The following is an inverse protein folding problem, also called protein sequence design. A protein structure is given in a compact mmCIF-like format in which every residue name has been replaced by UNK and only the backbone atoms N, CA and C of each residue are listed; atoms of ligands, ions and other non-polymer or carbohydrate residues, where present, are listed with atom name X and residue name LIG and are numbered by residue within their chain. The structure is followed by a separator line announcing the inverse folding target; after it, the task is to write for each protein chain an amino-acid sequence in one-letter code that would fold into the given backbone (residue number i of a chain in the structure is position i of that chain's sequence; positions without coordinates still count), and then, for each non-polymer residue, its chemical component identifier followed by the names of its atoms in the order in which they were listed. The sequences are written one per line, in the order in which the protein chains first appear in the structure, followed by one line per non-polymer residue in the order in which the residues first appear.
data_IF_986664327393
#
_entry.id   IF_986664327393
#
_cell.length_a   1.000
_cell.length_b   1.000
_cell.length_c   1.000
_cell.angle_alpha   90.00
_cell.angle_beta   90.00
_cell.angle_gamma   90.00
#
_symmetry.space_group_name_H-M   'P 1'
#
loop_
_entity.id
_entity.type
_entity.pdbx_description
1 polymer ?
#
# COMPACT_ATOMS: atom_id res chain seq x y z
N UNK A 1 -18.03 11.04 7.42
CA UNK A 1 -17.30 10.45 5.87
C UNK A 1 -15.87 10.92 6.57
N UNK A 2 -15.58 11.83 7.78
CA UNK A 2 -14.11 11.56 7.48
C UNK A 2 -13.54 10.49 8.69
N UNK A 3 -14.14 9.97 9.69
CA UNK A 3 -14.02 8.97 10.11
C UNK A 3 -13.78 7.85 9.60
N UNK A 4 -14.43 7.55 8.22
CA UNK A 4 -14.44 6.83 7.54
C UNK A 4 -13.01 6.43 6.94
N UNK A 5 -12.50 7.59 6.65
CA UNK A 5 -11.60 7.56 5.49
C UNK A 5 -10.25 7.17 6.62
N UNK A 6 -10.37 8.14 7.64
CA UNK A 6 -9.03 7.88 9.15
C UNK A 6 -9.18 6.37 9.16
N UNK A 7 -10.23 5.83 9.26
CA UNK A 7 -10.31 4.26 9.65
C UNK A 7 -9.69 3.46 8.55
N UNK A 8 -10.05 3.69 7.59
CA UNK A 8 -8.88 2.83 6.19
C UNK A 8 -7.55 2.95 6.48
N UNK A 9 -7.65 4.31 6.58
CA UNK A 9 -5.92 4.34 7.02
C UNK A 9 -5.14 3.50 8.02
N UNK A 10 -5.84 4.00 8.95
CA UNK A 10 -5.55 3.27 10.23
C UNK A 10 -5.62 1.73 9.91
N UNK A 11 -6.36 1.12 10.03
CA UNK A 11 -6.64 -0.38 9.75
C UNK A 11 -6.78 -1.23 8.84
N UNK A 12 -7.04 -0.77 7.79
CA UNK A 12 -6.60 -1.46 6.16
C UNK A 12 -5.47 -0.66 5.79
N UNK A 13 -4.75 0.01 5.62
CA UNK A 13 -3.47 0.43 4.68
C UNK A 13 -2.28 0.74 5.80
N UNK A 14 -2.30 -0.42 6.34
CA UNK A 14 -1.08 -0.28 8.08
C UNK A 14 -0.13 -0.74 7.25
N UNK A 15 1.24 -0.72 8.29
CA UNK A 15 2.42 -1.29 7.68
C UNK A 15 2.25 -2.94 7.79
N UNK A 16 1.84 -3.33 8.50
CA UNK A 16 1.69 -5.12 8.51
C UNK A 16 0.91 -5.16 8.28
N UNK A 17 0.10 -5.85 7.11
CA UNK A 17 -1.57 -5.95 6.62
C UNK A 17 -2.12 -7.50 7.14
N UNK A 18 -0.59 -8.19 6.84
CA UNK A 18 -0.95 -9.60 6.91
C UNK A 18 -1.72 -9.84 8.19
N UNK A 19 -1.32 -8.96 9.83
CA UNK A 19 -1.75 -9.21 10.72
C UNK A 19 -3.30 -8.56 10.92
N UNK A 20 -3.73 -8.11 10.00
CA UNK A 20 -5.47 -7.71 10.24
C UNK A 20 -6.14 -9.08 9.80
N UNK A 21 -5.95 -10.07 9.29
CA UNK A 21 -6.81 -11.65 8.92
C UNK A 21 -6.49 -11.80 10.76
N UNK A 22 -7.64 -12.37 10.88
CA UNK A 22 -8.00 -12.96 11.91
C UNK A 22 -7.13 -13.79 12.39
N UNK A 23 -7.09 -14.14 13.85
CA UNK A 23 -6.26 -15.35 13.98
C UNK A 23 -4.39 -15.49 13.94
N UNK A 24 -4.15 -14.71 12.70
CA UNK A 24 -3.27 -14.03 12.65
C UNK A 24 -2.10 -13.16 14.21
N UNK A 25 -2.69 -12.41 14.51
CA UNK A 25 -2.18 -11.68 15.26
C UNK A 25 -1.51 -12.35 16.49
N UNK A 26 -1.90 -13.55 16.94
CA UNK A 26 -1.19 -14.39 17.91
C UNK A 26 0.34 -14.49 17.23
N UNK A 27 0.53 -14.75 16.29
CA UNK A 27 2.11 -14.92 15.78
C UNK A 27 2.62 -13.73 15.71
N UNK A 28 1.90 -12.44 15.12
CA UNK A 28 2.91 -11.39 15.70
C UNK A 28 3.94 -11.47 16.50
N UNK A 29 5.29 -10.73 16.35
CA UNK A 29 6.70 -10.30 17.43
C UNK A 29 7.34 -11.88 16.95
N UNK A 30 6.59 -13.19 16.15
CA UNK A 30 7.24 -14.35 16.24
C UNK A 30 8.32 -14.53 15.30
N UNK A 31 9.44 -14.87 14.83
CA UNK A 31 9.98 -14.77 13.82
C UNK A 31 9.34 -15.39 12.38
N UNK A 32 8.54 -16.43 12.71
CA UNK A 32 7.84 -17.13 11.96
C UNK A 32 6.54 -16.16 11.51
N UNK A 33 6.13 -15.50 12.33
CA UNK A 33 4.90 -14.45 12.09
C UNK A 33 5.74 -13.15 10.85
N UNK A 34 6.70 -12.76 11.49
CA UNK A 34 7.54 -11.38 10.60
C UNK A 34 7.76 -12.00 9.63
N UNK A 35 8.24 -13.22 9.72
CA UNK A 35 8.75 -13.85 7.53
C UNK A 35 7.82 -13.94 6.80
N UNK A 36 6.36 -14.34 7.51
CA UNK A 36 4.84 -13.91 6.52
C UNK A 36 4.81 -12.85 6.40
N UNK A 37 4.52 -11.73 7.21
CA UNK A 37 4.24 -10.43 6.98
C UNK A 37 5.20 -9.88 6.08
N UNK A 38 6.46 -9.68 6.25
CA UNK A 38 7.71 -9.14 5.03
C UNK A 38 6.99 -9.46 3.71
N UNK A 39 7.15 -11.62 3.57
CA UNK A 39 6.53 -11.79 1.96
C UNK A 39 5.46 -12.12 2.08
N UNK A 40 4.09 -11.20 2.31
CA UNK A 40 3.09 -10.84 2.58
C UNK A 40 3.55 -8.98 1.85
N UNK A 41 3.94 -8.49 2.20
CA UNK A 41 4.48 -7.26 2.40
C UNK A 41 4.86 -6.90 0.89
N UNK A 42 5.79 -7.32 0.70
CA UNK A 42 6.48 -7.52 -0.88
C UNK A 42 5.85 -7.34 -1.84
N UNK A 43 4.83 -8.88 -1.71
CA UNK A 43 4.08 -9.14 -2.66
C UNK A 43 2.78 -7.76 -3.09
N UNK A 44 2.36 -7.29 -2.00
CA UNK A 44 1.47 -5.79 -1.55
C UNK A 44 2.25 -4.64 -2.14
N UNK A 45 3.41 -4.64 -1.93
CA UNK A 45 3.73 -3.76 -2.85
C UNK A 45 3.86 -3.71 -4.15
N UNK A 46 4.53 -4.50 -5.11
CA UNK A 46 4.16 -5.19 -6.33
C UNK A 46 3.19 -4.64 -6.84
N UNK A 47 1.86 -5.32 -6.00
CA UNK A 47 0.48 -5.27 -6.41
C UNK A 47 0.39 -3.31 -6.29
N UNK A 48 0.88 -2.55 -5.47
CA UNK A 48 0.74 -1.28 -5.63
C UNK A 48 1.34 -0.71 -6.49
N UNK A 49 2.41 -1.09 -6.94
CA UNK A 49 3.20 -0.23 -8.35
C UNK A 49 1.93 -0.55 -9.57
N UNK A 50 1.76 -1.81 -9.61
CA UNK A 50 1.28 -2.17 -10.71
C UNK A 50 -0.43 -1.27 -10.51
N UNK A 51 -0.81 -1.14 -9.28
CA UNK A 51 -2.42 -0.18 -9.10
C UNK A 51 -1.81 1.07 -9.38
N UNK A 52 -0.54 1.65 -9.43
CA UNK A 52 -0.39 3.00 -9.75
C UNK A 52 -0.21 3.12 -11.30
N UNK A 53 1.19 2.08 -12.17
CA UNK A 53 0.82 1.84 -13.51
C UNK A 53 -0.75 2.44 -14.13
N UNK A 54 -1.49 1.12 -13.31
CA UNK A 54 -3.28 1.40 -14.15
C UNK A 54 -3.53 2.63 -13.71
N UNK A 55 -3.67 3.18 -12.84
CA UNK A 55 -4.32 4.89 -12.22
C UNK A 55 -3.71 5.38 -13.11
N UNK A 56 -2.46 5.54 -13.47
CA UNK A 56 -2.29 6.40 -14.71
C UNK A 56 -2.59 6.30 -16.20
N UNK A 57 -2.63 4.85 -16.62
CA UNK A 57 -2.85 4.61 -17.91
C UNK A 57 -4.85 5.09 -18.04
N UNK A 58 -5.62 4.90 -16.72
CA UNK A 58 -6.58 4.59 -16.76
C UNK A 58 -7.42 5.53 -15.28
N UNK A 59 -6.97 7.04 -15.56
CA UNK A 59 -7.19 8.03 -14.29
C UNK A 59 -8.79 7.88 -13.75
N UNK A 60 -8.92 7.91 -13.05
CA UNK A 60 -10.59 8.02 -12.44
C UNK A 60 -11.38 9.32 -12.87
N UNK A 61 -12.26 8.86 -13.15
CA UNK A 61 -13.29 10.42 -13.52
C UNK A 61 -13.71 11.19 -12.14
N UNK A 62 -12.96 12.25 -12.72
CA UNK A 62 -13.78 14.01 -11.57
C UNK A 62 -12.14 13.85 -11.20
N UNK A 63 -11.38 12.98 -10.94
CA UNK A 63 -9.91 13.07 -10.39
C UNK A 63 -8.36 13.03 -11.33
N UNK A 64 -8.72 13.74 -12.35
CA UNK A 64 -7.47 12.89 -13.57
C UNK A 64 -6.51 14.08 -13.21
N UNK A 65 -6.96 15.06 -13.01
CA UNK A 65 -5.71 16.04 -12.86
C UNK A 65 -4.78 15.75 -11.52
N UNK A 66 -5.72 15.32 -10.24
CA UNK A 66 -5.08 14.93 -9.38
C UNK A 66 -4.18 13.90 -9.34
N UNK A 67 -4.71 12.78 -10.18
CA UNK A 67 -4.11 11.56 -9.98
C UNK A 67 -2.55 11.58 -11.11
N UNK A 68 -2.63 12.52 -12.11
CA UNK A 68 -1.41 13.08 -13.16
C UNK A 68 -0.39 13.85 -12.24
N UNK A 69 -0.54 15.04 -11.47
CA UNK A 69 -0.34 15.96 -10.69
C UNK A 69 0.69 14.81 -9.37
N UNK A 70 -0.07 14.09 -8.63
CA UNK A 70 0.21 13.35 -7.13
C UNK A 70 1.62 12.33 -8.03
N UNK A 71 1.42 11.50 -8.95
CA UNK A 71 2.51 11.25 -9.77
C UNK A 71 3.61 11.79 -10.03
N UNK A 72 3.44 12.62 -10.22
CA UNK A 72 3.98 13.71 -11.25
C UNK A 72 5.35 14.14 -9.68
N UNK A 73 4.73 14.50 -9.17
CA UNK A 73 5.38 15.02 -7.66
C UNK A 73 6.44 14.63 -7.12
N UNK A 74 5.53 13.16 -7.01
CA UNK A 74 5.91 11.68 -6.45
C UNK A 74 7.23 10.80 -7.25
N UNK A 75 7.19 10.96 -8.26
CA UNK A 75 8.23 10.37 -9.18
C UNK A 75 9.37 10.10 -8.66
N UNK A 76 10.15 10.46 -8.40
CA UNK A 76 11.38 9.89 -7.86
C UNK A 76 10.87 9.53 -6.56
N UNK A 77 10.29 10.03 -5.29
CA UNK A 77 10.15 9.31 -4.14
C UNK A 77 9.68 7.50 -4.69
N UNK A 78 9.01 7.59 -5.56
CA UNK A 78 8.38 6.10 -5.85
C UNK A 78 9.33 5.42 -6.60
N UNK A 79 10.16 6.16 -7.37
CA UNK A 79 11.33 5.16 -7.88
C UNK A 79 12.46 4.78 -7.03
N UNK A 80 12.91 5.81 -5.93
CA UNK A 80 14.10 5.60 -5.10
C UNK A 80 13.09 4.22 -4.14
N UNK A 81 11.59 4.37 -3.70
CA UNK A 81 11.33 3.52 -3.20
C UNK A 81 11.40 1.71 -4.21
N UNK A 82 11.28 2.01 -5.47
CA UNK A 82 11.14 0.84 -5.95
C UNK A 82 12.76 0.26 -5.94
N UNK A 83 13.52 0.68 -6.25
CA UNK A 83 15.16 0.84 -5.79
C UNK A 83 15.61 0.11 -4.65
N UNK A 84 15.06 0.34 -3.40
CA UNK A 84 15.22 0.26 -2.47
C UNK A 84 15.10 -1.19 -1.72
N UNK A 85 13.44 -1.50 -2.23
CA UNK A 85 12.90 -2.86 -2.17
C UNK A 85 13.53 -3.72 -3.20
#
# INVERSE_FOLDING_TARGET
MLQLLVSVQALILNQKPYFNEPGYEQSKGTQSGELRSEAYCENIFILSLKMMVYSMRKPPRHVEEFVRSHYFMRAHDIVKACNAY
#
